data_IF_748165947938
#
_entry.id   IF_748165947938
#
_cell.length_a   1.000
_cell.length_b   1.000
_cell.length_c   1.000
_cell.angle_alpha   90.00
_cell.angle_beta   90.00
_cell.angle_gamma   90.00
#
_symmetry.space_group_name_H-M   'P 1'
#
loop_
_entity.id
_entity.type
_entity.pdbx_description
1 polymer ?
#
# COMPACT_ATOMS: atom_id res chain seq x y z
N UNK A 1 -0.74 0.32 44.35
CA UNK A 1 -1.18 0.96 43.49
C UNK A 1 -0.02 0.54 42.46
N UNK A 2 -1.17 0.23 40.89
CA UNK A 2 0.17 -0.24 39.90
C UNK A 2 0.71 1.33 39.55
N UNK A 3 2.01 1.41 38.95
CA UNK A 3 2.82 2.42 38.79
C UNK A 3 2.12 2.76 37.22
N UNK A 4 2.09 4.12 36.69
CA UNK A 4 1.53 4.12 35.72
C UNK A 4 2.73 3.64 34.39
N UNK A 5 2.27 3.36 33.51
CA UNK A 5 3.23 2.86 32.45
C UNK A 5 4.22 3.49 32.00
N UNK A 6 5.65 3.41 31.94
CA UNK A 6 6.54 4.90 31.42
C UNK A 6 6.20 4.45 29.63
N UNK A 7 6.37 5.55 29.60
CA UNK A 7 6.32 5.45 28.08
C UNK A 7 8.03 5.60 27.58
N UNK A 8 8.25 4.87 27.19
CA UNK A 8 9.47 4.67 26.38
C UNK A 8 9.94 5.94 26.27
N UNK A 9 11.05 5.76 26.89
CA UNK A 9 11.88 7.59 26.77
C UNK A 9 13.39 7.16 25.99
N UNK A 10 13.14 6.49 25.00
CA UNK A 10 14.32 5.91 24.02
C UNK A 10 14.86 7.20 23.01
N UNK A 11 15.97 7.24 23.01
CA UNK A 11 16.30 8.00 21.80
C UNK A 11 15.68 7.70 20.43
N UNK A 12 15.58 8.20 19.46
CA UNK A 12 14.49 8.29 18.24
C UNK A 12 15.33 7.13 17.45
N UNK A 13 17.02 7.21 17.52
CA UNK A 13 17.32 5.50 16.80
C UNK A 13 17.12 4.70 17.70
N UNK A 14 16.54 4.49 18.48
CA UNK A 14 16.71 2.93 19.31
C UNK A 14 15.16 2.17 18.85
N UNK A 15 14.42 3.63 18.64
CA UNK A 15 13.06 3.20 18.34
C UNK A 15 12.84 2.97 16.75
N UNK A 16 13.63 3.56 16.02
CA UNK A 16 13.82 2.91 15.03
C UNK A 16 14.34 1.90 14.64
N UNK A 17 15.34 1.71 14.96
CA UNK A 17 16.19 0.29 15.35
C UNK A 17 14.63 -1.38 15.35
N UNK A 18 13.91 -0.90 16.69
CA UNK A 18 12.92 -1.50 17.14
C UNK A 18 11.87 -1.43 15.95
N UNK A 19 11.86 -0.69 15.35
CA UNK A 19 11.02 -0.40 14.05
C UNK A 19 11.52 -1.45 13.19
N UNK A 20 12.23 -1.55 12.40
CA UNK A 20 13.21 -2.01 11.38
C UNK A 20 12.97 -3.53 11.89
N UNK A 21 13.56 -3.88 13.22
CA UNK A 21 13.64 -5.16 13.79
C UNK A 21 12.51 -6.22 13.81
N UNK A 22 10.89 -5.05 14.03
CA UNK A 22 9.57 -6.04 14.31
C UNK A 22 8.88 -6.15 12.30
N UNK A 23 9.33 -4.73 11.94
CA UNK A 23 8.45 -4.47 10.70
C UNK A 23 9.01 -4.58 9.40
N UNK A 24 10.41 -4.45 9.19
CA UNK A 24 11.24 -5.09 8.09
C UNK A 24 11.49 -6.77 8.69
N UNK A 25 10.90 -7.49 6.65
CA UNK A 25 10.99 -8.94 6.93
C UNK A 25 13.06 -9.87 6.74
N UNK A 26 13.37 -9.78 8.05
CA UNK A 26 14.41 -10.98 8.45
C UNK A 26 13.51 -12.13 8.46
N UNK A 27 13.35 -12.98 7.65
CA UNK A 27 13.21 -14.27 7.06
C UNK A 27 12.49 -14.97 8.36
N UNK A 28 12.28 -14.34 9.98
CA UNK A 28 11.81 -16.11 10.57
C UNK A 28 10.69 -15.27 11.81
N UNK A 29 10.61 -14.65 11.93
CA UNK A 29 9.52 -13.63 13.03
C UNK A 29 8.55 -12.76 12.09
N UNK A 30 7.37 -13.07 11.86
CA UNK A 30 6.13 -12.06 11.25
C UNK A 30 4.98 -12.03 12.18
N UNK A 31 3.91 -10.53 12.31
CA UNK A 31 3.96 -10.14 12.76
C UNK A 31 2.22 -10.18 12.16
N UNK A 32 1.30 -10.89 13.20
CA UNK A 32 0.27 -11.50 12.86
C UNK A 32 -0.88 -10.83 12.25
N UNK A 33 -1.03 -9.48 11.90
CA UNK A 33 -1.34 -8.68 11.17
C UNK A 33 -1.03 -8.60 9.91
N UNK A 34 -1.98 -9.07 8.67
CA UNK A 34 -2.13 -9.56 7.08
C UNK A 34 -2.30 -8.07 6.66
N UNK A 35 -2.39 -6.83 7.90
CA UNK A 35 -2.47 -5.48 6.63
C UNK A 35 -1.28 -5.30 6.91
N UNK A 36 -0.42 -5.06 7.83
CA UNK A 36 1.14 -4.69 8.15
C UNK A 36 2.09 -5.17 7.04
N UNK A 37 1.45 -6.19 7.04
CA UNK A 37 2.75 -7.53 6.12
C UNK A 37 2.99 -7.11 5.19
N UNK A 38 1.63 -6.06 4.02
CA UNK A 38 1.61 -6.11 2.65
C UNK A 38 2.81 -4.75 2.53
N UNK A 39 3.40 -3.86 3.33
CA UNK A 39 4.10 -3.04 3.11
C UNK A 39 5.34 -3.54 2.98
N UNK A 40 6.40 -2.52 1.89
CA UNK A 40 7.53 -2.69 2.44
C UNK A 40 8.34 -1.39 3.11
N UNK A 41 8.23 -2.31 4.35
CA UNK A 41 8.23 -1.33 5.49
C UNK A 41 9.94 -0.78 5.12
N UNK A 42 10.80 -1.06 4.34
CA UNK A 42 12.12 -0.50 3.96
C UNK A 42 11.79 0.62 4.32
N UNK A 43 11.05 1.40 3.69
CA UNK A 43 11.03 2.86 4.31
C UNK A 43 11.31 3.32 5.24
N UNK A 44 11.33 2.70 6.34
CA UNK A 44 11.16 2.76 7.84
C UNK A 44 12.89 3.50 8.01
N UNK A 45 13.52 2.55 7.07
CA UNK A 45 15.77 2.96 7.26
C UNK A 45 15.88 4.19 6.91
N UNK A 46 15.04 5.25 5.97
CA UNK A 46 15.18 6.68 5.79
C UNK A 46 14.72 7.73 6.70
N UNK A 47 14.55 7.33 7.74
CA UNK A 47 13.68 7.87 8.75
C UNK A 47 14.88 8.87 9.42
N UNK A 48 16.40 8.42 10.18
CA UNK A 48 17.49 9.26 10.10
C UNK A 48 17.94 9.98 9.68
N UNK A 49 17.44 10.08 8.14
CA UNK A 49 17.67 10.93 7.25
C UNK A 49 16.48 12.19 7.05
N UNK A 50 15.58 12.07 8.07
CA UNK A 50 14.49 13.06 8.29
C UNK A 50 15.16 13.80 9.36
N UNK A 51 15.58 13.34 10.52
CA UNK A 51 15.63 13.40 11.60
C UNK A 51 17.06 14.81 11.98
N UNK A 52 18.05 13.98 10.86
CA UNK A 52 19.26 14.72 10.60
C UNK A 52 19.24 16.39 10.15
N UNK A 53 18.38 16.72 9.86
CA UNK A 53 17.82 18.01 8.72
C UNK A 53 17.76 19.51 10.08
N UNK A 54 18.83 20.38 9.68
CA UNK A 54 18.75 21.67 10.99
C UNK A 54 17.60 22.04 10.59
N UNK A 55 16.74 22.46 9.97
CA UNK A 55 15.92 23.07 9.50
C UNK A 55 13.98 22.14 9.15
N UNK A 56 14.31 20.85 9.46
CA UNK A 56 12.94 20.04 9.44
C UNK A 56 12.08 19.82 10.28
N UNK A 57 11.12 19.16 10.54
CA UNK A 57 10.05 19.00 11.23
C UNK A 57 10.22 18.01 12.35
N UNK A 58 11.46 18.16 13.14
CA UNK A 58 12.10 17.42 13.60
C UNK A 58 10.78 16.39 14.83
N UNK A 59 10.92 17.51 15.38
CA UNK A 59 9.05 16.79 16.50
C UNK A 59 8.14 16.20 15.72
N UNK A 60 7.75 16.27 14.76
CA UNK A 60 6.53 15.99 13.79
C UNK A 60 7.11 14.32 13.81
N UNK A 61 8.32 14.45 13.15
CA UNK A 61 8.79 12.95 12.54
C UNK A 61 9.41 12.51 13.98
N UNK A 62 9.80 13.14 14.84
CA UNK A 62 10.19 11.93 15.97
C UNK A 62 9.24 11.52 16.80
N UNK A 63 7.79 12.57 16.87
CA UNK A 63 6.69 11.89 17.88
C UNK A 63 5.96 11.18 16.86
N UNK A 64 5.69 11.07 16.03
CA UNK A 64 5.41 9.88 15.17
C UNK A 64 6.03 8.84 14.97
N UNK A 65 7.75 8.65 14.65
CA UNK A 65 7.98 7.61 15.33
C UNK A 65 7.80 6.90 16.33
N UNK A 66 7.77 7.78 17.74
CA UNK A 66 7.89 7.14 18.58
C UNK A 66 6.09 6.63 19.08
N UNK A 67 5.16 7.38 18.53
CA UNK A 67 3.85 6.21 18.28
C UNK A 67 3.54 5.06 17.36
N UNK A 68 4.62 4.81 16.53
CA UNK A 68 4.83 3.58 15.64
C UNK A 68 5.53 2.68 16.94
N UNK A 69 6.95 2.65 17.29
CA UNK A 69 7.58 2.30 18.36
C UNK A 69 6.67 2.08 19.22
N UNK A 70 5.86 2.45 20.37
CA UNK A 70 5.01 2.66 20.95
C UNK A 70 4.03 1.33 21.07
N UNK A 71 3.47 1.49 19.80
CA UNK A 71 2.29 0.53 19.37
C UNK A 71 3.00 -0.96 19.25
N UNK A 72 3.96 -1.01 18.48
CA UNK A 72 4.60 -2.11 18.23
C UNK A 72 5.34 -2.57 19.60
N UNK A 73 5.68 -1.95 20.80
CA UNK A 73 5.23 -2.61 22.17
C UNK A 73 4.50 -2.95 23.02
N UNK A 74 3.27 -2.28 22.38
CA UNK A 74 2.14 -2.39 22.63
C UNK A 74 1.04 -3.68 22.29
N UNK A 75 1.64 -4.33 21.51
CA UNK A 75 1.00 -5.83 19.89
C UNK A 75 1.41 -6.51 20.77
N UNK A 76 2.63 -6.42 21.03
CA UNK A 76 3.36 -7.87 21.71
C UNK A 76 2.72 -8.24 22.45
N UNK A 77 2.23 -9.78 22.42
CA UNK A 77 1.00 -10.38 23.32
C UNK A 77 1.93 -10.79 24.58
N UNK A 78 3.34 -10.55 24.63
CA UNK A 78 3.91 -10.73 25.78
C UNK A 78 4.17 -9.74 26.40
N UNK A 79 4.12 -8.63 25.93
CA UNK A 79 4.61 -7.16 26.64
C UNK A 79 3.42 -6.81 27.74
N UNK A 80 4.16 -6.37 28.53
CA UNK A 80 3.05 -5.57 29.56
C UNK A 80 2.46 -4.39 29.43
N UNK A 81 2.91 -4.04 28.26
CA UNK A 81 2.76 -2.10 27.62
C UNK A 81 1.25 -1.83 27.50
N UNK A 82 0.27 -0.65 28.64
CA UNK A 82 -0.83 -0.60 28.18
C UNK A 82 -0.96 -0.29 27.08
N UNK A 83 -1.66 -0.49 26.02
CA UNK A 83 -2.68 0.07 24.56
C UNK A 83 -2.98 1.60 25.24
N UNK A 84 -2.94 1.95 26.39
CA UNK A 84 -3.37 3.48 26.56
C UNK A 84 -2.18 4.40 26.65
N UNK A 85 -0.98 3.81 26.45
CA UNK A 85 0.40 4.44 26.31
C UNK A 85 0.27 4.74 25.06
N UNK A 86 -0.20 4.22 24.60
CA UNK A 86 0.21 3.86 22.93
C UNK A 86 -0.66 5.12 22.01
N UNK A 87 -1.99 5.17 22.94
CA UNK A 87 -3.03 5.90 22.39
C UNK A 87 -2.73 7.28 22.41
N UNK A 88 -2.15 7.67 24.02
CA UNK A 88 -1.57 8.87 24.79
C UNK A 88 -0.40 9.42 23.71
N UNK A 89 0.72 8.82 23.25
CA UNK A 89 1.35 8.82 22.19
C UNK A 89 0.99 9.36 20.77
N UNK A 90 0.18 8.40 20.26
CA UNK A 90 -0.34 8.78 19.31
C UNK A 90 -1.25 10.13 19.34
N UNK A 91 -1.72 10.54 20.20
CA UNK A 91 -2.74 11.46 20.23
C UNK A 91 -1.82 12.73 20.37
N UNK A 92 -0.82 12.71 20.55
CA UNK A 92 0.48 13.25 20.73
C UNK A 92 0.68 13.57 19.24
N UNK A 93 1.14 12.71 18.81
CA UNK A 93 1.68 13.03 17.18
C UNK A 93 0.99 13.75 15.92
N UNK A 94 -0.44 13.29 16.49
CA UNK A 94 -1.76 13.98 15.66
C UNK A 94 -1.82 15.56 16.42
N UNK A 95 -0.98 15.95 17.64
CA UNK A 95 -1.52 17.31 17.92
C UNK A 95 -0.12 17.93 16.85
N UNK A 96 0.95 17.33 16.75
CA UNK A 96 2.14 17.84 16.09
C UNK A 96 1.90 18.00 14.66
N UNK A 97 1.26 16.95 14.31
CA UNK A 97 0.33 17.14 12.61
C UNK A 97 -0.39 18.06 12.95
N UNK A 98 -1.08 17.84 13.24
CA UNK A 98 -2.23 19.14 13.32
C UNK A 98 -0.93 20.92 13.01
N UNK A 99 -0.47 21.25 14.11
CA UNK A 99 0.15 21.97 13.94
C UNK A 99 1.45 22.56 13.17
N UNK A 100 1.78 21.44 12.66
CA UNK A 100 2.48 21.38 11.25
C UNK A 100 2.10 21.81 10.02
N UNK A 101 0.74 20.99 9.70
CA UNK A 101 -0.38 21.62 8.63
C UNK A 101 -0.42 23.12 8.69
N UNK A 102 -0.95 23.45 10.53
CA UNK A 102 -1.35 24.63 10.15
C UNK A 102 -0.74 25.78 10.21
N UNK A 103 1.10 25.23 10.27
CA UNK A 103 2.04 26.58 9.92
C UNK A 103 2.18 26.97 8.44
N UNK A 104 1.17 26.04 7.89
CA UNK A 104 1.77 25.71 6.41
C UNK A 104 1.03 26.64 5.17
N UNK A 105 2.39 27.10 4.03
CA UNK A 105 2.32 27.16 2.64
C UNK A 105 2.75 25.62 1.99
N UNK A 106 1.18 25.06 1.36
CA UNK A 106 1.20 24.02 0.81
C UNK A 106 2.22 23.55 -0.55
N UNK A 107 3.63 23.19 0.34
CA UNK A 107 4.46 22.51 -0.71
C UNK A 107 4.28 20.79 0.06
N UNK A 108 4.82 20.63 -0.97
CA UNK A 108 5.41 18.87 -0.43
C UNK A 108 6.10 18.30 0.60
N UNK A 109 6.53 17.80 1.20
CA UNK A 109 7.09 17.74 2.38
C UNK A 109 7.21 16.09 2.73
N UNK A 110 8.31 15.79 2.85
CA UNK A 110 8.96 14.25 2.87
C UNK A 110 8.81 13.93 4.54
N UNK A 111 8.95 14.95 5.39
CA UNK A 111 8.60 14.58 7.11
C UNK A 111 7.37 14.51 7.30
N UNK A 112 6.21 15.37 6.61
CA UNK A 112 4.52 14.90 6.67
C UNK A 112 4.33 13.56 6.11
N UNK A 113 4.75 13.21 5.11
CA UNK A 113 4.60 11.84 4.49
C UNK A 113 4.91 10.81 5.23
N UNK A 114 6.12 11.22 5.87
CA UNK A 114 6.94 9.94 6.63
C UNK A 114 6.12 9.57 8.16
N UNK A 115 5.63 11.08 8.57
CA UNK A 115 4.78 10.99 9.57
C UNK A 115 3.93 10.58 9.73
N UNK A 116 2.37 10.93 8.47
CA UNK A 116 1.26 10.39 8.47
C UNK A 116 1.58 8.50 7.98
N UNK A 117 2.77 8.58 7.39
CA UNK A 117 3.05 6.40 7.25
C UNK A 117 3.21 6.02 8.53
N UNK A 118 3.93 6.39 9.49
CA UNK A 118 4.04 6.12 11.05
C UNK A 118 3.07 5.75 11.82
N UNK A 119 1.59 7.41 11.33
CA UNK A 119 0.20 6.89 12.57
C UNK A 119 -0.32 5.75 11.44
N UNK A 120 -0.19 5.72 10.30
CA UNK A 120 -0.96 4.57 9.58
C UNK A 120 -0.57 3.50 10.36
N UNK A 121 0.75 3.04 10.10
CA UNK A 121 1.25 1.84 11.03
C UNK A 121 0.28 1.62 12.31
N UNK A 122 1.23 2.32 12.91
CA UNK A 122 0.52 3.02 14.42
C UNK A 122 -0.86 2.35 14.69
N UNK A 123 -1.77 2.90 13.69
CA UNK A 123 -3.06 2.44 13.95
C UNK A 123 -3.98 1.14 13.46
N UNK A 124 -3.25 0.84 12.22
CA UNK A 124 -3.01 -0.45 11.65
C UNK A 124 -3.08 -1.69 12.72
N UNK A 125 -1.79 -1.35 13.80
CA UNK A 125 -1.12 -2.46 14.54
C UNK A 125 -2.56 -2.18 15.70
N UNK A 126 -3.31 -1.74 15.87
CA UNK A 126 -4.03 -1.30 17.06
C UNK A 126 -5.69 -1.19 16.95
N UNK A 127 -5.55 -1.67 15.62
CA UNK A 127 -7.06 -1.32 15.03
C UNK A 127 -8.55 -1.67 15.42
N UNK A 128 -9.12 -0.69 16.24
CA UNK A 128 -10.58 -0.70 16.72
C UNK A 128 -11.76 -0.91 16.06
N UNK A 129 -11.17 -0.05 14.82
CA UNK A 129 -11.90 -0.03 14.09
C UNK A 129 -11.77 0.11 12.42
N UNK A 130 -12.46 -1.03 11.84
CA UNK A 130 -11.70 -1.19 10.00
C UNK A 130 -11.21 0.05 9.28
N UNK A 131 -12.31 1.00 9.73
CA UNK A 131 -12.02 2.10 8.79
C UNK A 131 -11.21 3.52 8.94
N UNK A 132 -10.37 3.25 10.67
CA UNK A 132 -10.07 4.62 10.96
C UNK A 132 -8.71 4.72 10.34
N UNK A 133 -7.60 4.06 9.73
CA UNK A 133 -6.63 4.08 9.27
C UNK A 133 -7.20 4.72 7.65
N UNK A 134 -8.03 4.87 6.97
CA UNK A 134 -8.65 5.38 6.19
C UNK A 134 -7.95 6.63 5.75
N UNK A 135 -8.55 7.35 7.25
CA UNK A 135 -8.07 9.24 7.11
C UNK A 135 -6.58 9.86 6.78
N UNK A 136 -5.95 8.01 7.35
CA UNK A 136 -4.16 8.68 7.24
C UNK A 136 -4.16 8.18 5.73
N UNK A 137 -4.52 6.83 5.19
CA UNK A 137 -4.53 7.05 3.65
C UNK A 137 -4.84 7.76 2.88
N UNK A 138 -6.01 8.70 2.73
CA UNK A 138 -6.31 9.86 1.83
C UNK A 138 -5.75 11.22 2.26
N UNK A 139 -5.15 11.28 3.71
CA UNK A 139 -4.00 12.59 3.57
C UNK A 139 -2.85 11.89 2.45
N UNK A 140 -2.16 11.00 2.84
CA UNK A 140 -1.16 10.45 2.09
C UNK A 140 -1.42 10.54 0.75
N UNK A 141 -2.23 9.73 -0.15
CA UNK A 141 -3.36 10.01 -1.64
C UNK A 141 -2.47 11.51 -2.03
N UNK A 142 -3.48 12.09 -0.85
CA UNK A 142 -3.47 13.65 -1.12
C UNK A 142 -2.06 14.70 -1.13
N UNK A 143 -1.37 13.92 -0.10
CA UNK A 143 -0.09 14.95 -0.34
C UNK A 143 1.00 14.30 -1.30
N UNK A 144 0.87 12.84 -1.83
CA UNK A 144 1.46 12.30 -2.86
C UNK A 144 0.71 13.44 -4.30
N UNK A 145 -0.55 13.11 -4.63
CA UNK A 145 -1.36 13.70 -5.47
C UNK A 145 -0.88 15.16 -5.71
N UNK A 146 -0.77 15.83 -4.74
CA UNK A 146 -0.29 17.29 -5.10
C UNK A 146 1.33 17.45 -5.28
N UNK A 147 2.13 16.46 -5.13
CA UNK A 147 3.84 16.35 -5.57
C UNK A 147 3.70 15.83 -7.02
N UNK A 148 5.09 16.49 -7.76
CA UNK A 148 5.14 16.07 -8.73
C UNK A 148 5.78 15.09 -8.87
N UNK A 149 4.97 13.74 -9.61
CA UNK A 149 5.59 12.35 -10.12
C UNK A 149 7.52 11.89 -9.95
N UNK A 150 7.91 13.15 -10.79
CA UNK A 150 9.39 12.89 -10.72
C UNK A 150 10.03 13.66 -9.39
N UNK A 151 9.77 14.06 -8.37
CA UNK A 151 10.27 14.16 -6.89
C UNK A 151 10.15 12.52 -6.18
N UNK A 152 9.63 11.83 -7.16
CA UNK A 152 9.75 10.07 -6.14
C UNK A 152 10.61 9.04 -7.05
N UNK A 153 11.49 9.89 -7.59
CA UNK A 153 12.72 9.20 -8.76
C UNK A 153 13.16 8.64 -8.17
N UNK A 154 13.98 8.82 -7.48
CA UNK A 154 14.77 8.93 -6.23
C UNK A 154 15.10 9.31 -4.67
N UNK A 155 15.76 8.46 -3.93
CA UNK A 155 16.02 9.16 -2.54
C UNK A 155 15.06 9.07 -1.49
N UNK A 156 14.56 9.79 -0.46
CA UNK A 156 13.96 9.98 -0.09
C UNK A 156 12.43 9.43 0.25
N UNK A 157 12.04 10.21 -1.01
CA UNK A 157 10.51 10.69 -1.21
C UNK A 157 10.18 8.66 -2.22
N UNK A 158 10.82 8.80 -2.48
CA UNK A 158 10.92 7.30 -3.98
C UNK A 158 10.98 5.84 -2.70
N UNK A 159 11.51 6.43 -1.66
CA UNK A 159 11.27 4.76 -0.65
C UNK A 159 9.87 4.97 -0.04
N UNK A 160 9.43 6.05 0.28
CA UNK A 160 8.41 7.02 1.20
C UNK A 160 7.31 6.23 0.13
N UNK A 161 7.08 6.80 -1.21
CA UNK A 161 6.10 6.35 -2.49
C UNK A 161 5.81 4.72 -2.89
N UNK A 162 7.52 4.21 -2.54
CA UNK A 162 7.35 2.53 -3.09
C UNK A 162 7.02 2.08 -1.60
N UNK A 163 7.43 2.36 -0.27
CA UNK A 163 6.49 1.76 0.85
C UNK A 163 5.31 2.12 0.93
N UNK A 164 4.78 3.02 0.20
CA UNK A 164 3.20 3.33 0.63
C UNK A 164 2.57 2.55 -0.63
N UNK A 165 3.03 2.60 -1.78
CA UNK A 165 2.32 2.20 -2.76
C UNK A 165 1.41 0.96 -2.34
N UNK A 166 1.56 -0.09 -2.02
CA UNK A 166 1.22 -1.40 -1.77
C UNK A 166 -0.17 -1.03 -1.08
N UNK A 167 -0.54 -0.51 -0.33
CA UNK A 167 -1.53 0.16 0.89
C UNK A 167 -2.29 0.81 -0.15
N UNK A 168 -1.56 1.97 -1.14
CA UNK A 168 -2.69 3.06 -1.89
C UNK A 168 -3.45 1.67 -3.11
N UNK A 169 -2.78 0.99 -3.55
CA UNK A 169 -3.03 0.43 -4.42
C UNK A 169 -4.16 -1.02 -4.06
N UNK A 170 -3.49 -2.03 -3.22
CA UNK A 170 -4.40 -3.19 -2.83
C UNK A 170 -5.44 -2.89 -1.45
N UNK A 171 -5.30 -1.97 -1.03
CA UNK A 171 -6.22 -2.11 0.64
C UNK A 171 -7.15 -1.00 0.43
N UNK A 172 -6.75 0.09 -0.43
CA UNK A 172 -8.00 1.36 -0.30
C UNK A 172 -8.04 2.32 -1.69
N UNK A 173 -7.04 2.86 -2.28
CA UNK A 173 -7.41 3.46 -3.10
C UNK A 173 -7.49 3.05 -4.37
N UNK A 174 -7.24 1.66 -5.06
CA UNK A 174 -7.34 1.17 -6.16
C UNK A 174 -8.06 0.39 -6.19
N UNK A 175 -8.65 -0.63 -4.52
CA UNK A 175 -9.67 -1.67 -4.51
C UNK A 175 -11.15 -0.91 -4.46
N UNK A 176 -10.87 0.46 -3.38
CA UNK A 176 -12.10 1.09 -3.34
C UNK A 176 -12.47 1.72 -4.53
N UNK A 177 -11.53 2.24 -5.66
CA UNK A 177 -12.02 2.70 -7.33
C UNK A 177 -11.93 1.33 -7.98
N UNK A 178 -12.13 0.36 -7.74
CA UNK A 178 -12.55 -0.91 -8.75
C UNK A 178 -13.97 -1.15 -8.10
N UNK A 179 -14.44 -1.03 -6.81
CA UNK A 179 -15.32 -0.77 -6.25
C UNK A 179 -16.79 0.12 -6.78
N UNK A 180 -16.18 1.18 -6.67
CA UNK A 180 -16.64 2.40 -6.80
C UNK A 180 -16.57 2.82 -8.70
N UNK A 181 -15.47 2.29 -8.95
CA UNK A 181 -15.17 2.08 -10.84
C UNK A 181 -15.01 3.43 -10.77
N UNK A 182 -13.90 4.47 -10.33
CA UNK A 182 -13.41 5.30 -10.62
C UNK A 182 -12.29 5.34 -10.82
N UNK A 183 -11.87 6.30 -12.00
CA UNK A 183 -10.47 6.19 -12.21
C UNK A 183 -9.76 6.99 -11.19
N UNK A 184 -7.62 6.78 -11.02
CA UNK A 184 -7.08 7.18 -9.88
C UNK A 184 -5.52 7.64 -10.67
N UNK A 185 -5.37 8.70 -9.78
CA UNK A 185 -4.08 9.23 -10.18
C UNK A 185 -2.76 8.24 -10.93
N UNK A 186 -2.62 7.53 -9.83
CA UNK A 186 -1.59 6.20 -10.19
C UNK A 186 -1.92 5.16 -11.23
N UNK A 187 -2.86 5.17 -12.23
CA UNK A 187 -3.33 4.64 -13.50
C UNK A 187 -2.66 5.64 -14.15
N UNK A 188 -2.17 6.72 -14.05
CA UNK A 188 -1.64 7.62 -15.18
C UNK A 188 -0.52 6.81 -15.90
N UNK A 189 -0.06 7.43 -17.03
CA UNK A 189 1.12 6.57 -17.19
C UNK A 189 2.17 7.45 -16.77
N UNK A 190 2.51 8.56 -16.24
CA UNK A 190 3.67 9.01 -15.58
C UNK A 190 3.74 8.88 -14.09
N UNK A 191 2.68 8.89 -13.35
CA UNK A 191 2.83 8.04 -12.16
C UNK A 191 3.33 6.32 -11.99
N UNK A 192 2.63 6.01 -13.13
CA UNK A 192 3.66 4.53 -13.67
C UNK A 192 4.96 4.45 -13.75
N UNK A 193 5.42 5.89 -14.19
CA UNK A 193 6.70 5.85 -15.15
C UNK A 193 7.74 6.52 -14.54
N UNK A 194 7.67 8.03 -14.07
CA UNK A 194 8.25 8.55 -13.33
C UNK A 194 9.18 8.69 -12.37
N UNK A 195 7.86 7.88 -10.82
CA UNK A 195 8.76 7.49 -9.97
C UNK A 195 10.06 6.04 -9.84
N UNK A 196 9.85 5.80 -11.10
CA UNK A 196 10.81 4.74 -11.35
C UNK A 196 12.20 4.76 -12.66
N UNK A 197 11.80 5.86 -12.89
CA UNK A 197 12.76 6.37 -14.27
C UNK A 197 14.45 6.47 -13.54
N UNK A 198 14.93 6.49 -12.38
CA UNK A 198 16.42 6.42 -11.91
C UNK A 198 16.10 5.07 -11.05
N UNK A 199 14.81 4.70 -10.67
CA UNK A 199 15.58 3.71 -9.22
C UNK A 199 14.33 2.74 -10.29
N UNK A 200 14.42 1.12 -10.82
CA UNK A 200 13.63 0.52 -11.63
C UNK A 200 12.66 -0.03 -10.58
N UNK A 201 11.63 -0.51 -11.21
CA UNK A 201 10.36 -1.27 -10.42
C UNK A 201 10.91 -2.41 -9.90
N UNK A 202 10.54 -3.03 -8.92
CA UNK A 202 10.50 -4.42 -8.09
C UNK A 202 9.11 -5.47 -9.10
N UNK A 203 9.57 -6.38 -9.77
CA UNK A 203 8.91 -7.58 -9.71
C UNK A 203 7.17 -6.91 -9.33
N UNK A 204 7.22 -6.96 -7.71
CA UNK A 204 5.91 -6.31 -6.93
C UNK A 204 5.00 -4.87 -7.37
N UNK A 205 6.37 -3.97 -7.62
CA UNK A 205 5.74 -2.88 -7.57
C UNK A 205 5.60 -2.62 -9.53
N UNK A 206 6.24 -3.65 -10.44
CA UNK A 206 5.38 -3.65 -11.83
C UNK A 206 3.59 -4.64 -11.61
N UNK A 207 3.79 -5.68 -10.86
CA UNK A 207 2.44 -5.67 -10.54
C UNK A 207 1.41 -4.75 -9.94
N UNK A 208 2.22 -3.68 -9.28
CA UNK A 208 0.64 -3.00 -8.79
C UNK A 208 1.19 -1.45 -9.36
N UNK A 209 1.41 -1.51 -10.44
CA UNK A 209 1.47 -0.66 -11.85
C UNK A 209 0.19 -1.45 -12.57
N UNK A 210 0.21 -2.40 -13.44
CA UNK A 210 -0.27 -3.26 -14.01
C UNK A 210 -2.18 -2.95 -13.09
N UNK A 211 -2.08 -3.40 -11.63
CA UNK A 211 -2.98 -2.90 -10.76
C UNK A 211 -3.88 -2.07 -10.76
N UNK A 212 -3.06 -0.77 -10.96
CA UNK A 212 -3.70 0.62 -10.84
C UNK A 212 -4.30 1.03 -12.25
N UNK A 213 -4.43 0.11 -13.34
CA UNK A 213 -4.98 0.32 -14.81
C UNK A 213 -6.41 0.12 -14.66
N UNK A 214 -6.54 -0.88 -13.67
CA UNK A 214 -8.03 -1.51 -13.87
C UNK A 214 -8.99 -0.62 -13.23
N UNK A 215 -8.94 0.12 -12.47
CA UNK A 215 -10.36 1.35 -12.12
C UNK A 215 -10.76 2.36 -12.98
N UNK A 216 -9.51 2.48 -13.87
CA UNK A 216 -9.93 3.59 -15.19
C UNK A 216 -10.83 2.84 -16.53
N UNK A 217 -9.90 1.72 -16.29
CA UNK A 217 -11.33 0.86 -17.62
C UNK A 217 -12.86 0.54 -17.24
N UNK A 218 -12.68 0.06 -15.67
CA UNK A 218 -14.48 -0.05 -14.91
C UNK A 218 -15.03 1.03 -15.29
N UNK A 219 -14.22 2.20 -14.37
CA UNK A 219 -15.05 3.50 -14.65
C UNK A 219 -15.52 3.78 -16.12
N UNK A 220 -14.67 3.37 -17.18
CA UNK A 220 -14.96 3.59 -18.37
C UNK A 220 -16.41 2.75 -19.04
N UNK A 221 -16.32 1.36 -18.22
CA UNK A 221 -17.07 0.42 -18.60
C UNK A 221 -18.40 0.83 -17.81
N UNK A 222 -18.86 1.59 -16.79
CA UNK A 222 -19.23 2.55 -16.10
C UNK A 222 -20.37 3.62 -16.57
N UNK A 223 -19.50 4.47 -17.44
CA UNK A 223 -20.04 5.42 -18.22
C UNK A 223 -20.63 4.84 -19.17
N UNK A 224 -20.89 3.80 -20.06
CA UNK A 224 -21.67 3.30 -21.32
C UNK A 224 -23.04 3.44 -20.84
N UNK A 225 -23.74 4.16 -21.74
CA UNK A 225 -25.45 4.26 -21.77
C UNK A 225 -25.41 3.39 -22.64
N UNK A 226 -26.00 2.40 -21.95
CA UNK A 226 -26.61 0.87 -22.72
C UNK A 226 -28.03 1.32 -24.21
N UNK A 227 -28.78 2.77 -23.56
CA UNK A 227 -29.63 3.07 -24.54
C UNK A 227 -29.41 3.59 -26.01
N UNK A 228 -27.65 3.86 -26.48
CA UNK A 228 -26.97 4.51 -27.44
C UNK A 228 -26.22 3.51 -27.84
N UNK A 229 -26.66 2.69 -28.64
CA UNK A 229 -26.00 0.77 -29.20
C UNK A 229 -24.55 2.00 -29.58
N UNK A 230 -25.11 2.96 -30.46
CA UNK A 230 -23.68 3.41 -31.44
C UNK A 230 -22.88 4.35 -30.71
N UNK A 231 -22.92 4.42 -29.49
CA UNK A 231 -22.12 4.91 -28.74
C UNK A 231 -21.23 4.18 -27.84
N UNK A 232 -21.61 3.31 -27.26
CA UNK A 232 -21.78 1.99 -26.55
C UNK A 232 -20.97 0.88 -26.66
N UNK A 233 -21.30 0.31 -28.05
CA UNK A 233 -20.55 -0.61 -28.74
C UNK A 233 -18.87 -0.68 -28.56
N UNK A 234 -18.63 0.37 -29.68
CA UNK A 234 -16.92 1.31 -29.68
C UNK A 234 -16.54 1.24 -28.41
N UNK A 235 -17.19 2.04 -27.71
CA UNK A 235 -16.32 1.74 -25.59
C UNK A 235 -16.32 0.92 -25.71
N UNK A 236 -17.62 -0.25 -25.24
CA UNK A 236 -17.33 -1.56 -24.77
C UNK A 236 -16.16 -2.71 -25.68
N UNK A 237 -15.95 -2.22 -26.50
CA UNK A 237 -14.79 -3.01 -27.87
C UNK A 237 -13.38 -2.29 -27.01
N UNK A 238 -13.06 -0.57 -26.77
CA UNK A 238 -12.05 -0.19 -26.36
C UNK A 238 -11.97 -1.10 -24.86
N UNK A 239 -13.12 -0.67 -24.16
CA UNK A 239 -12.68 -1.32 -22.98
C UNK A 239 -12.49 -2.95 -22.84
N UNK A 240 -12.95 -3.78 -23.46
CA UNK A 240 -12.74 -5.07 -23.60
C UNK A 240 -11.32 -4.97 -24.33
N UNK A 241 -10.27 -4.36 -25.35
CA UNK A 241 -9.27 -4.60 -25.50
C UNK A 241 -8.29 -4.34 -23.98
N UNK A 242 -8.64 -3.48 -23.55
CA UNK A 242 -7.89 -2.98 -22.57
C UNK A 242 -7.72 -3.86 -21.19
N UNK A 243 -8.87 -4.28 -21.31
CA UNK A 243 -8.84 -5.67 -19.88
C UNK A 243 -8.17 -6.73 -20.57
N UNK A 244 -8.35 -7.05 -22.36
CA UNK A 244 -7.30 -8.02 -22.38
C UNK A 244 -5.72 -7.62 -22.43
N UNK A 245 -5.59 -6.27 -23.08
CA UNK A 245 -4.03 -5.99 -22.70
C UNK A 245 -3.80 -6.11 -21.00
N UNK A 246 -4.38 -5.70 -20.40
CA UNK A 246 -4.44 -5.59 -18.79
C UNK A 246 -3.74 -7.74 -18.56
N UNK A 247 -4.99 -8.16 -18.98
CA UNK A 247 -4.53 -9.98 -18.97
C UNK A 247 -3.61 -10.33 -19.24
N UNK A 248 -2.80 -9.67 -20.12
CA UNK A 248 -1.87 -10.14 -21.23
C UNK A 248 -0.39 -9.80 -20.21
N UNK A 249 -0.82 -8.37 -20.01
CA UNK A 249 0.57 -7.97 -18.88
C UNK A 249 0.92 -8.93 -17.57
N UNK A 250 -0.58 -9.15 -17.11
CA UNK A 250 -0.55 -10.14 -15.42
C UNK A 250 0.14 -11.16 -15.86
N UNK A 251 -0.13 -12.29 -17.11
CA UNK A 251 0.53 -13.32 -17.22
C UNK A 251 2.00 -13.23 -17.53
N UNK A 252 2.26 -12.24 -18.67
CA UNK A 252 3.81 -12.17 -18.68
C UNK A 252 4.58 -11.75 -17.36
N UNK A 253 3.90 -10.48 -16.52
CA UNK A 253 4.55 -10.80 -15.02
C UNK A 253 4.69 -12.42 -14.42
N UNK A 254 3.43 -12.93 -14.28
CA UNK A 254 3.85 -14.17 -13.81
C UNK A 254 4.17 -15.11 -13.93
N UNK A 255 5.00 -15.40 -15.84
CA UNK A 255 5.76 -15.90 -16.04
C UNK A 255 7.07 -15.93 -16.08
N UNK A 256 7.03 -14.20 -15.57
CA UNK A 256 8.72 -13.71 -15.47
C UNK A 256 9.48 -14.14 -14.14
N UNK A 257 7.87 -13.92 -13.03
CA UNK A 257 8.34 -14.09 -11.73
C UNK A 257 8.24 -16.05 -11.47
N UNK A 258 7.94 -17.06 -12.03
CA UNK A 258 8.31 -17.97 -11.98
C UNK A 258 9.81 -18.48 -12.60
N UNK A 259 9.74 -17.93 -13.99
CA UNK A 259 11.33 -18.32 -14.37
C UNK A 259 12.59 -17.67 -13.73
N UNK A 260 12.47 -16.35 -12.62
CA UNK A 260 13.49 -15.56 -12.02
C UNK A 260 13.52 -16.36 -10.79
N UNK A 261 12.46 -17.45 -10.24
CA UNK A 261 12.36 -18.17 -8.99
C UNK A 261 12.87 -19.19 -9.17
N UNK A 262 14.01 -19.43 -7.93
CA UNK A 262 14.86 -21.03 -8.25
C UNK A 262 13.70 -22.10 -7.78
N UNK A 263 12.84 -21.80 -6.84
CA UNK A 263 11.57 -22.71 -6.21
C UNK A 263 10.15 -22.78 -6.79
N UNK A 264 9.52 -23.85 -6.40
CA UNK A 264 8.08 -23.22 -6.72
C UNK A 264 7.91 -21.85 -6.40
N UNK A 265 6.72 -21.20 -6.47
CA UNK A 265 6.49 -20.21 -5.80
C UNK A 265 5.14 -20.48 -4.84
N UNK A 266 4.42 -21.58 -5.22
CA UNK A 266 3.18 -22.08 -4.03
C UNK A 266 3.57 -23.13 -4.37
N UNK A 267 2.72 -24.18 -3.26
CA UNK A 267 2.66 -25.82 -3.27
C UNK A 267 1.04 -25.93 -2.67
N UNK A 268 0.80 -27.00 -3.02
CA UNK A 268 -0.42 -27.71 -2.22
C UNK A 268 0.23 -28.59 -0.96
N UNK A 269 -0.27 -28.37 0.21
CA UNK A 269 -0.40 -29.02 1.68
C UNK A 269 -1.52 -29.54 2.15
N UNK A 270 -1.51 -30.92 2.08
CA UNK A 270 -2.56 -31.73 2.98
C UNK A 270 -2.12 -31.52 4.50
N UNK A 271 -2.78 -31.30 5.21
CA UNK A 271 -3.20 -30.93 6.67
C UNK A 271 -3.08 -32.26 6.95
N UNK A 272 -2.70 -32.61 8.11
CA UNK A 272 -3.34 -33.94 8.99
C UNK A 272 -4.60 -34.50 9.26
N UNK A 273 -5.55 -32.90 9.12
CA UNK A 273 -6.75 -33.22 9.18
C UNK A 273 -7.71 -32.87 8.06
N UNK A 274 -7.18 -33.55 7.06
CA UNK A 274 -7.53 -33.94 5.68
C UNK A 274 -7.65 -32.49 4.69
N UNK A 275 -7.63 -31.22 4.80
CA UNK A 275 -7.66 -29.77 4.60
C UNK A 275 -6.03 -29.89 3.64
N UNK A 276 -6.55 -29.26 2.59
CA UNK A 276 -6.20 -28.68 1.15
C UNK A 276 -5.60 -27.27 1.80
N UNK A 277 -4.30 -27.01 1.89
CA UNK A 277 -3.76 -25.62 2.37
C UNK A 277 -2.75 -25.11 1.43
N UNK A 278 -3.10 -24.13 0.49
CA UNK A 278 -1.73 -23.39 -0.49
C UNK A 278 -0.73 -22.74 0.53
N UNK A 279 0.45 -22.92 0.55
CA UNK A 279 1.76 -22.53 0.97
C UNK A 279 2.63 -21.80 -0.41
N UNK A 280 3.19 -20.83 0.37
CA UNK A 280 3.99 -19.95 -0.26
C UNK A 280 5.42 -19.86 -0.01
N UNK A 281 6.45 -19.35 -1.21
CA UNK A 281 7.95 -20.00 -0.64
C UNK A 281 8.29 -18.46 0.64
N UNK A 282 7.09 -17.29 0.33
CA UNK A 282 7.58 -16.09 1.64
C UNK A 282 6.13 -15.45 1.07
N UNK A 283 6.46 -14.26 2.38
CA UNK A 283 5.20 -13.50 2.25
C UNK A 283 4.71 -12.83 0.84
N UNK A 284 6.13 -12.09 0.36
CA UNK A 284 5.99 -11.18 -0.61
C UNK A 284 5.22 -11.93 -2.18
N UNK A 285 5.94 -13.21 -2.14
CA UNK A 285 5.07 -14.17 -2.75
C UNK A 285 3.93 -14.54 -2.74
N UNK A 286 3.12 -14.50 -1.50
CA UNK A 286 1.79 -14.84 -1.14
C UNK A 286 1.10 -13.54 -1.80
N UNK A 287 1.49 -12.38 -1.35
CA UNK A 287 0.79 -11.24 -0.94
C UNK A 287 0.88 -10.84 -2.88
N UNK A 288 1.64 -11.29 -3.54
CA UNK A 288 2.02 -10.85 -4.92
C UNK A 288 1.07 -11.79 -5.82
N UNK A 289 1.18 -13.16 -5.58
CA UNK A 289 0.16 -14.17 -6.13
C UNK A 289 -1.18 -13.94 -5.97
N UNK A 290 -1.90 -13.28 -4.34
CA UNK A 290 -3.42 -13.36 -4.33
C UNK A 290 -3.77 -11.97 -5.01
N UNK A 291 -2.83 -10.88 -5.09
CA UNK A 291 -3.02 -9.99 -6.12
C UNK A 291 -3.30 -10.42 -7.55
N UNK A 292 -2.16 -10.81 -8.02
CA UNK A 292 -2.21 -11.31 -9.25
C UNK A 292 -4.07 -12.10 -9.80
N UNK A 293 -3.81 -13.32 -8.66
CA UNK A 293 -5.27 -13.62 -8.90
C UNK A 293 -6.83 -12.84 -8.85
N UNK A 294 -6.67 -12.12 -7.94
CA UNK A 294 -7.65 -11.34 -7.94
C UNK A 294 -7.90 -10.28 -9.05
N UNK A 295 -6.92 -10.02 -9.10
CA UNK A 295 -7.10 -9.02 -10.54
C UNK A 295 -7.24 -9.35 -12.07
N UNK A 296 -6.74 -10.41 -12.00
CA UNK A 296 -6.99 -11.79 -13.48
C UNK A 296 -8.48 -12.06 -12.99
N UNK A 297 -9.10 -12.62 -12.02
CA UNK A 297 -10.77 -12.80 -11.88
C UNK A 297 -11.47 -11.55 -12.03
N UNK A 298 -11.08 -10.37 -11.91
CA UNK A 298 -11.66 -9.48 -12.01
C UNK A 298 -11.67 -8.93 -13.32
N UNK A 299 -10.80 -8.98 -14.47
CA UNK A 299 -10.83 -8.60 -15.61
C UNK A 299 -11.13 -9.75 -16.30
N UNK A 300 -10.99 -10.87 -15.88
CA UNK A 300 -11.51 -12.02 -16.86
C UNK A 300 -13.63 -11.66 -16.97
N UNK A 301 -13.86 -11.72 -15.73
CA UNK A 301 -15.08 -11.53 -15.04
C UNK A 301 -16.08 -10.26 -16.26
N UNK A 302 -15.09 -8.94 -15.87
CA UNK A 302 -15.89 -8.20 -16.73
C UNK A 302 -15.33 -8.42 -18.44
N UNK A 303 -14.45 -8.40 -18.67
CA UNK A 303 -14.61 -9.50 -20.18
C UNK A 303 -15.80 -9.86 -20.21
N UNK A 304 -16.25 -11.25 -19.60
CA UNK A 304 -17.28 -11.87 -20.37
C UNK A 304 -18.38 -11.35 -19.30
N UNK A 305 -19.14 -10.23 -19.18
CA UNK A 305 -19.71 -9.67 -18.81
C UNK A 305 -20.29 -8.32 -19.98
N UNK A 306 -19.00 -7.69 -20.57
CA UNK A 306 -19.32 -6.99 -21.45
C UNK A 306 -19.55 -7.78 -22.82
N UNK A 307 -19.05 -9.21 -23.25
CA UNK A 307 -19.40 -9.95 -24.12
C UNK A 307 -20.90 -10.53 -24.34
N UNK A 308 -21.30 -11.00 -23.35
CA UNK A 308 -22.54 -11.09 -22.83
C UNK A 308 -23.86 -9.48 -23.18
N UNK A 309 -23.03 -8.57 -22.68
CA UNK A 309 -24.10 -7.41 -22.99
C UNK A 309 -23.81 -6.60 -24.64
N UNK A 310 -22.58 -7.19 -24.63
CA UNK A 310 -22.74 -6.86 -26.27
C UNK A 310 -21.88 -8.22 -27.36
N UNK A 311 -22.76 -8.76 -27.94
CA UNK A 311 -22.39 -9.97 -28.48
C UNK A 311 -21.64 -9.54 -30.26
N UNK A 312 -21.62 -8.49 -30.64
CA UNK A 312 -21.16 -8.27 -31.69
C UNK A 312 -19.37 -7.97 -30.94
N UNK A 313 -19.07 -8.39 -29.79
CA UNK A 313 -17.48 -8.59 -29.53
C UNK A 313 -16.98 -9.70 -29.47
N UNK A 314 -17.71 -10.92 -29.98
CA UNK A 314 -16.91 -12.44 -30.31
C UNK A 314 -16.20 -12.55 -32.11
N UNK A 315 -16.34 -11.21 -32.78
CA UNK A 315 -15.15 -11.57 -33.26
C UNK A 315 -13.74 -10.69 -33.48
#
# INVERSE_FOLDING_TARGET
SPSPGRQLAWPSGDVISLCVQNLVPTSNAFLKAASVSQMSCSWIEVLPQLLDREQGYIDLVSSSIRALGESIVAYDARSRAPVSTALEVQSSAMRAMKRALGSYNASLCDELVAATMCLLLSELLHSTSPTNYMVHVKGITSLIHHGRPELYANGVLHRLFVGVRPILVCTHDVSSAMLNRTSTFLSTKIWRSEPFRNVPASSFQTLLSTASEVPTVLDTISSVDKRNLAYAIPVAKDASRALLRILGNLNQWYMNLQTTSPHSLCWERIDPDGHISIWFTDFIVATSLNHFWALWIICATEILQLKRDFPSLEE
#
